data_IF_786261028465
#
_entry.id   IF_786261028465
#
_cell.length_a   1.000
_cell.length_b   1.000
_cell.length_c   1.000
_cell.angle_alpha   90.00
_cell.angle_beta   90.00
_cell.angle_gamma   90.00
#
_symmetry.space_group_name_H-M   'P 1'
#
loop_
_entity.id
_entity.type
_entity.pdbx_description
1 polymer ?
#
# COMPACT_ATOMS: atom_id res chain seq x y z
N UNK A 1 -25.16 -20.94 -11.08
CA UNK A 1 -24.60 -21.53 -10.02
C UNK A 1 -23.80 -19.94 -9.34
N UNK A 2 -24.85 -19.86 -8.49
CA UNK A 2 -24.37 -18.26 -7.43
C UNK A 2 -23.14 -18.94 -6.34
N UNK A 3 -22.36 -18.71 -6.77
CA UNK A 3 -21.07 -18.55 -5.54
C UNK A 3 -21.31 -17.85 -3.95
N UNK A 4 -21.59 -19.05 -3.45
CA UNK A 4 -21.95 -18.47 -1.81
C UNK A 4 -20.80 -17.85 -1.51
N UNK A 5 -20.57 -16.21 -1.30
CA UNK A 5 -19.51 -15.06 -1.32
C UNK A 5 -19.75 -15.57 0.39
N UNK A 6 -20.41 -16.12 1.24
CA UNK A 6 -20.44 -15.81 2.55
C UNK A 6 -19.33 -16.98 3.31
N UNK A 7 -18.42 -17.38 2.55
CA UNK A 7 -17.57 -18.12 3.47
C UNK A 7 -16.08 -18.08 3.22
N UNK A 8 -15.72 -16.56 2.25
CA UNK A 8 -14.38 -16.35 1.89
C UNK A 8 -14.14 -15.31 3.09
N UNK A 9 -12.88 -14.99 4.06
CA UNK A 9 -12.44 -14.25 4.37
C UNK A 9 -12.21 -12.94 3.67
N UNK A 10 -12.12 -11.57 4.51
CA UNK A 10 -11.58 -10.19 3.31
C UNK A 10 -10.56 -10.60 2.63
N UNK A 11 -10.68 -10.10 1.54
CA UNK A 11 -9.34 -9.66 1.20
C UNK A 11 -8.66 -8.50 1.84
N UNK A 12 -7.01 -8.76 2.09
CA UNK A 12 -6.49 -7.48 2.72
C UNK A 12 -5.24 -6.89 2.17
N UNK A 13 -5.94 -5.55 1.86
CA UNK A 13 -4.41 -4.98 0.70
C UNK A 13 -4.18 -3.78 1.37
N UNK A 14 -2.80 -4.13 1.38
CA UNK A 14 -1.78 -3.05 1.84
C UNK A 14 -1.53 -1.82 0.78
N UNK A 15 -1.94 -0.60 0.93
CA UNK A 15 -1.71 0.62 -0.10
C UNK A 15 -0.43 1.32 0.92
N UNK A 16 0.58 0.99 0.04
CA UNK A 16 2.03 1.97 0.40
C UNK A 16 2.17 3.18 -0.34
N UNK A 17 2.25 4.19 0.69
CA UNK A 17 3.32 5.31 -0.04
C UNK A 17 4.31 5.18 0.34
N UNK A 18 5.35 4.99 -0.74
CA UNK A 18 6.95 4.76 -0.58
C UNK A 18 7.80 5.89 -0.19
N UNK A 19 7.26 6.89 0.23
CA UNK A 19 7.67 8.67 0.83
C UNK A 19 7.40 8.59 1.92
N UNK A 20 8.32 8.96 2.94
CA UNK A 20 8.03 9.45 4.53
C UNK A 20 6.88 10.20 4.94
N UNK A 21 6.29 11.23 4.07
CA UNK A 21 4.99 11.86 4.38
C UNK A 21 3.85 11.73 4.76
N UNK A 22 3.64 11.21 6.10
CA UNK A 22 2.50 10.85 6.25
C UNK A 22 1.18 11.49 5.74
N UNK A 23 1.08 12.72 5.53
CA UNK A 23 -0.17 13.43 5.23
C UNK A 23 -0.41 13.31 4.06
N UNK A 24 0.28 12.46 2.84
CA UNK A 24 0.49 12.35 1.74
C UNK A 24 -0.34 10.38 1.99
N UNK A 25 -0.05 9.91 2.88
CA UNK A 25 -0.87 8.54 3.39
C UNK A 25 -2.24 9.24 3.87
N UNK A 26 -2.28 9.93 4.26
CA UNK A 26 -3.74 10.62 4.93
C UNK A 26 -4.43 11.04 3.83
N UNK A 27 -3.98 11.41 2.96
CA UNK A 27 -4.66 11.69 1.42
C UNK A 27 -5.26 10.72 0.87
N UNK A 28 -5.00 9.99 1.01
CA UNK A 28 -5.35 8.32 0.21
C UNK A 28 -6.11 7.89 0.92
N UNK A 29 -6.35 8.47 2.51
CA UNK A 29 -7.44 7.50 2.97
C UNK A 29 -9.07 7.57 2.25
N UNK A 30 -9.45 9.21 2.35
CA UNK A 30 -10.51 9.35 1.91
C UNK A 30 -10.83 8.87 0.27
N UNK A 31 -9.55 9.00 -0.33
CA UNK A 31 -10.22 8.33 -1.93
C UNK A 31 -10.26 6.86 -2.32
N UNK A 32 -9.88 6.35 -0.89
CA UNK A 32 -10.14 4.62 -1.04
C UNK A 32 -11.32 4.58 -0.63
N UNK A 33 -11.81 5.27 0.15
CA UNK A 33 -13.20 4.93 0.92
C UNK A 33 -14.09 5.11 -0.02
N UNK A 34 -13.73 6.63 -0.64
CA UNK A 34 -14.94 6.81 -1.60
C UNK A 34 -14.83 6.37 -2.75
N UNK A 35 -13.95 4.90 -3.16
CA UNK A 35 -14.10 3.93 -3.75
C UNK A 35 -15.61 3.32 -4.11
N UNK A 36 -15.93 2.58 -2.48
CA UNK A 36 -16.83 2.10 -1.80
C UNK A 36 -16.81 0.72 -2.04
N UNK A 37 -15.88 -0.27 -1.78
CA UNK A 37 -15.82 -1.22 -2.02
C UNK A 37 -16.48 -2.00 -0.66
N UNK A 38 -16.98 -2.77 -0.60
CA UNK A 38 -17.82 -3.79 0.45
C UNK A 38 -16.56 -4.05 1.82
N UNK A 39 -16.92 -3.67 2.60
CA UNK A 39 -15.81 -4.03 3.98
C UNK A 39 -15.90 -4.98 4.30
N UNK A 40 -17.29 -5.79 4.44
CA UNK A 40 -17.23 -6.95 4.69
C UNK A 40 -16.52 -8.42 3.64
N UNK A 41 -15.72 -7.54 2.56
CA UNK A 41 -15.16 -8.39 1.47
C UNK A 41 -14.07 -7.81 1.21
N UNK A 42 -13.64 -6.57 1.50
CA UNK A 42 -12.34 -5.77 1.39
C UNK A 42 -11.68 -4.99 2.67
N UNK A 43 -10.72 -5.27 2.72
CA UNK A 43 -9.86 -4.69 3.66
C UNK A 43 -8.98 -3.93 3.37
N UNK A 44 -8.64 -2.36 3.49
CA UNK A 44 -7.59 -1.52 3.64
C UNK A 44 -6.58 -1.35 4.31
N UNK A 45 -5.44 -1.59 4.49
CA UNK A 45 -4.25 -1.06 5.19
C UNK A 45 -3.32 -0.38 4.90
N UNK A 46 -3.00 0.99 5.99
CA UNK A 46 -2.04 1.69 4.70
C UNK A 46 -0.77 2.02 5.99
N UNK A 47 0.35 2.14 4.74
CA UNK A 47 1.57 2.36 5.11
C UNK A 47 2.81 3.73 4.40
N UNK A 48 3.01 4.26 5.28
CA UNK A 48 4.22 5.23 4.90
C UNK A 48 5.55 4.67 5.15
N UNK A 49 6.39 5.22 4.33
CA UNK A 49 7.88 4.96 4.01
C UNK A 49 8.35 5.04 5.76
N UNK A 50 8.83 4.56 6.76
CA UNK A 50 9.52 4.49 7.75
C UNK A 50 10.77 5.42 8.17
N UNK A 51 11.34 5.58 6.61
CA UNK A 51 12.50 6.56 6.21
C UNK A 51 12.75 6.55 5.12
N UNK A 52 13.80 6.98 4.46
CA UNK A 52 14.50 7.57 3.51
C UNK A 52 13.90 8.78 2.87
N UNK A 53 13.41 8.94 1.42
CA UNK A 53 13.09 10.19 0.83
C UNK A 53 11.24 11.01 0.86
N UNK A 54 11.29 12.27 1.83
CA UNK A 54 10.23 12.93 1.73
C UNK A 54 9.22 12.93 0.33
N UNK A 55 9.93 12.60 -0.25
CA UNK A 55 9.50 13.01 -2.18
C UNK A 55 9.87 12.18 -2.61
N UNK A 56 9.31 11.66 -3.89
CA UNK A 56 9.91 10.74 -4.92
C UNK A 56 9.87 11.21 -6.29
N UNK A 57 10.81 11.96 -7.00
CA UNK A 57 11.42 13.17 -7.89
C UNK A 57 12.09 12.11 -9.32
N UNK A 58 12.92 11.49 -8.82
CA UNK A 58 13.42 10.75 -10.04
C UNK A 58 14.01 9.46 -9.40
N UNK A 59 14.85 8.67 -10.30
CA UNK A 59 15.29 7.01 -10.19
C UNK A 59 15.71 6.64 -8.82
N UNK A 60 16.90 7.92 -8.35
CA UNK A 60 17.43 7.79 -7.64
C UNK A 60 16.68 7.77 -5.97
N UNK A 61 16.07 8.43 -6.37
CA UNK A 61 15.16 8.75 -5.07
C UNK A 61 14.08 7.66 -4.65
N UNK A 62 13.59 7.10 -5.99
CA UNK A 62 12.68 6.07 -6.14
C UNK A 62 13.83 4.23 -5.50
N UNK A 63 14.87 4.41 -5.92
CA UNK A 63 15.61 3.03 -5.30
C UNK A 63 16.55 3.78 -3.84
N UNK A 64 16.29 4.94 -3.15
CA UNK A 64 16.55 4.56 -1.71
C UNK A 64 15.24 4.70 -1.35
N UNK A 65 14.40 4.90 -1.94
CA UNK A 65 12.84 4.68 -0.92
C UNK A 65 12.34 3.63 -0.93
N UNK A 66 12.89 2.70 -1.82
CA UNK A 66 12.60 1.11 -1.74
C UNK A 66 13.58 0.26 -1.04
N UNK A 67 14.83 1.03 -0.63
CA UNK A 67 15.60 0.25 0.16
C UNK A 67 15.04 0.47 1.34
N UNK A 68 14.40 2.04 2.14
CA UNK A 68 13.76 1.69 3.03
C UNK A 68 12.90 1.07 3.45
N UNK A 69 11.86 0.25 2.32
CA UNK A 69 10.63 0.24 2.51
C UNK A 69 10.30 -1.60 2.88
N UNK A 70 11.87 -1.72 1.67
CA UNK A 70 11.70 -3.47 1.46
C UNK A 70 11.75 -4.20 3.02
N UNK A 71 12.79 -3.62 3.75
CA UNK A 71 13.42 -4.54 5.28
C UNK A 71 11.89 -4.61 5.66
N UNK A 72 11.07 -3.52 5.95
CA UNK A 72 9.67 -4.03 6.77
C UNK A 72 8.77 -3.98 6.46
N UNK A 73 8.31 -4.08 4.83
CA UNK A 73 7.53 -4.72 3.98
C UNK A 73 7.81 -6.11 4.07
N UNK A 74 9.20 -6.70 3.61
CA UNK A 74 8.95 -8.36 3.82
C UNK A 74 8.86 -8.51 5.11
N UNK A 75 9.32 -7.98 6.20
CA UNK A 75 9.24 -9.18 7.69
C UNK A 75 7.63 -8.87 8.21
N UNK A 76 7.03 -7.65 8.24
CA UNK A 76 5.64 -7.12 9.11
C UNK A 76 4.67 -7.47 7.90
N UNK A 77 4.65 -7.24 6.64
CA UNK A 77 3.56 -7.39 5.63
C UNK A 77 3.26 -7.96 4.33
N UNK A 78 4.59 -8.83 3.81
CA UNK A 78 4.88 -9.80 2.53
C UNK A 78 3.35 -11.08 3.15
N UNK A 79 3.14 -11.76 4.29
CA UNK A 79 2.69 -12.72 4.75
C UNK A 79 1.03 -12.35 5.01
N UNK A 80 1.34 -11.30 5.06
CA UNK A 80 -0.74 -10.44 5.70
C UNK A 80 -1.09 -9.66 4.99
N UNK A 81 -1.17 -9.91 3.52
CA UNK A 81 -1.81 -8.59 2.69
C UNK A 81 -2.13 -10.29 1.46
N UNK A 82 -2.96 -9.81 0.89
CA UNK A 82 -3.22 -10.57 -0.30
C UNK A 82 -2.84 -9.97 -1.32
N UNK A 83 -2.84 -8.52 -1.39
CA UNK A 83 -2.32 -7.71 -2.77
C UNK A 83 -1.68 -6.20 -1.94
N UNK A 84 -1.13 -5.38 -3.04
CA UNK A 84 -0.18 -4.49 -2.69
C UNK A 84 -0.53 -3.46 -3.56
N UNK A 85 -0.67 -2.11 -3.20
CA UNK A 85 -0.97 -1.11 -3.96
C UNK A 85 0.25 -0.17 -3.87
N UNK A 86 1.16 0.10 -4.73
CA UNK A 86 2.19 1.09 -4.88
C UNK A 86 1.67 2.19 -4.86
N UNK A 87 1.51 3.41 -4.42
CA UNK A 87 1.04 4.63 -4.34
C UNK A 87 2.13 5.82 -4.87
N UNK A 88 2.61 5.51 -5.65
CA UNK A 88 4.09 6.63 -6.95
C UNK A 88 3.35 6.33 -8.45
N UNK A 89 3.55 7.91 -8.43
CA UNK A 89 3.82 8.10 -9.96
C UNK A 89 4.35 7.45 -10.82
N UNK A 90 5.83 7.45 -10.27
CA UNK A 90 6.95 6.97 -10.93
C UNK A 90 6.73 5.76 -10.86
N UNK A 91 7.73 5.30 -12.20
CA UNK A 91 8.44 3.63 -12.30
C UNK A 91 8.70 3.74 -10.94
N UNK A 92 8.65 2.66 -9.91
CA UNK A 92 8.81 2.13 -8.18
C UNK A 92 9.70 0.71 -8.32
N UNK A 93 10.83 0.67 -7.92
CA UNK A 93 11.51 -0.29 -7.65
C UNK A 93 10.75 -1.48 -7.34
N UNK A 94 9.54 -1.43 -6.42
CA UNK A 94 8.87 -1.90 -5.81
C UNK A 94 7.31 -2.27 -6.36
N UNK A 95 7.56 -1.78 -7.66
CA UNK A 95 6.29 -2.61 -8.90
C UNK A 95 7.17 -3.59 -10.14
#
# INVERSE_FOLDING_TARGET
MTSDRSTRRPWSILVINPNTTQAMTDALIPLIEGLNFDPILTKFTFFTAPSGVPSINNEADAKESARHCLPTLITNHLANHDAFLICCYSAHPLS
#
